data_IF_921144494859
#
_entry.id   IF_921144494859
#
_cell.length_a   1.000
_cell.length_b   1.000
_cell.length_c   1.000
_cell.angle_alpha   90.00
_cell.angle_beta   90.00
_cell.angle_gamma   90.00
#
_symmetry.space_group_name_H-M   'P 1'
#
loop_
_entity.id
_entity.type
_entity.pdbx_description
1 polymer ?
#
# COMPACT_ATOMS: atom_id res chain seq x y z
N UNK A 1 -22.12 25.34 -22.06
CA UNK A 1 -23.14 24.26 -22.24
C UNK A 1 -21.76 23.11 -22.61
N UNK A 2 -21.31 22.06 -21.47
CA UNK A 2 -22.46 21.21 -20.53
C UNK A 2 -21.87 21.43 -19.19
N UNK A 3 -22.52 21.75 -18.16
CA UNK A 3 -21.72 21.20 -16.53
C UNK A 3 -22.50 20.52 -15.76
N UNK A 4 -23.38 19.34 -16.87
CA UNK A 4 -23.43 18.28 -15.94
C UNK A 4 -23.00 17.11 -16.69
N UNK A 5 -21.84 17.00 -17.28
CA UNK A 5 -20.80 16.06 -17.51
C UNK A 5 -20.07 15.56 -16.66
N UNK A 6 -19.18 16.26 -16.07
CA UNK A 6 -18.71 15.81 -15.12
C UNK A 6 -19.26 15.05 -13.92
N UNK A 7 -19.90 15.80 -13.29
CA UNK A 7 -20.95 15.29 -11.97
C UNK A 7 -20.95 14.21 -11.77
N UNK A 8 -21.46 13.06 -12.75
CA UNK A 8 -22.13 11.61 -13.12
C UNK A 8 -20.42 11.01 -12.91
N UNK A 9 -19.15 11.29 -13.46
CA UNK A 9 -18.16 10.67 -13.87
C UNK A 9 -17.64 10.80 -12.50
N UNK A 10 -17.52 12.07 -11.69
CA UNK A 10 -17.04 11.66 -10.04
C UNK A 10 -17.64 10.78 -8.95
N UNK A 11 -19.27 11.20 -9.53
CA UNK A 11 -19.95 10.11 -8.38
C UNK A 11 -19.74 8.52 -9.44
N UNK A 12 -19.51 7.78 -10.42
CA UNK A 12 -18.94 6.54 -10.44
C UNK A 12 -17.47 6.20 -9.97
N UNK A 13 -16.88 6.65 -10.01
CA UNK A 13 -15.40 6.92 -9.22
C UNK A 13 -15.82 6.56 -7.68
N UNK A 14 -16.27 6.74 -6.77
CA UNK A 14 -16.92 6.73 -5.90
C UNK A 14 -18.10 5.52 -5.25
N UNK A 15 -18.20 5.02 -6.45
CA UNK A 15 -18.94 3.58 -6.30
C UNK A 15 -18.11 2.48 -6.69
N UNK A 16 -16.94 2.52 -6.64
CA UNK A 16 -16.00 1.49 -6.97
C UNK A 16 -14.81 1.38 -6.56
N UNK A 17 -15.19 1.30 -4.89
CA UNK A 17 -14.24 1.39 -4.05
C UNK A 17 -14.62 0.38 -3.48
N UNK A 18 -13.86 -0.75 -2.26
CA UNK A 18 -14.17 -1.93 -1.85
C UNK A 18 -14.84 -0.96 0.08
N UNK A 19 -16.00 -1.00 0.32
CA UNK A 19 -16.67 -0.72 1.45
C UNK A 19 -15.44 -1.34 2.58
N UNK A 20 -14.86 -0.57 3.72
CA UNK A 20 -14.38 -0.56 4.28
C UNK A 20 -15.23 -0.67 5.34
N UNK A 21 -14.88 -2.24 5.90
CA UNK A 21 -15.75 -2.65 6.63
C UNK A 21 -15.40 -2.40 8.19
N UNK A 22 -15.62 -1.52 8.78
CA UNK A 22 -15.80 -0.68 10.50
C UNK A 22 -16.60 -2.07 11.10
N UNK A 23 -15.98 -2.82 11.56
CA UNK A 23 -15.63 -4.17 12.90
C UNK A 23 -16.33 -3.38 13.68
N UNK A 24 -17.16 -2.19 14.53
CA UNK A 24 -17.82 -2.04 15.98
C UNK A 24 -18.47 -2.74 15.96
N UNK A 25 -17.79 -4.32 16.70
CA UNK A 25 -18.94 -5.03 17.90
C UNK A 25 -18.99 -4.71 19.34
N UNK A 26 -19.76 -3.54 18.70
CA UNK A 26 -21.13 -3.25 20.03
C UNK A 26 -21.83 -4.41 20.00
N UNK A 27 -22.38 -4.98 21.48
CA UNK A 27 -22.50 -6.08 21.97
C UNK A 27 -23.97 -6.67 21.50
N UNK A 28 -24.10 -7.82 21.78
CA UNK A 28 -25.66 -8.22 21.82
C UNK A 28 -26.79 -7.81 20.79
N UNK A 29 -27.18 -9.70 20.16
CA UNK A 29 -28.87 -9.67 19.29
C UNK A 29 -28.19 -11.53 19.19
N UNK A 30 -29.17 -11.86 19.85
CA UNK A 30 -28.75 -13.54 19.34
C UNK A 30 -30.01 -14.34 18.65
N UNK A 31 -29.66 -14.94 18.17
CA UNK A 31 -29.93 -16.26 17.00
C UNK A 31 -29.00 -17.70 17.49
N UNK A 32 -30.76 -18.62 17.50
CA UNK A 32 -30.54 -19.73 18.27
C UNK A 32 -29.77 -20.67 17.01
N UNK A 33 -29.30 -21.64 16.90
CA UNK A 33 -29.29 -23.05 15.99
C UNK A 33 -27.84 -23.24 16.57
N UNK A 34 -28.53 -25.14 16.50
CA UNK A 34 -27.54 -26.36 17.40
C UNK A 34 -26.47 -26.45 16.74
N UNK A 35 -25.46 -27.17 17.34
CA UNK A 35 -24.30 -28.00 17.45
C UNK A 35 -23.55 -28.68 18.31
N UNK A 36 -23.83 -29.75 18.76
CA UNK A 36 -23.00 -30.76 19.63
C UNK A 36 -22.10 -30.73 20.32
N UNK A 37 -22.39 -30.74 21.62
CA UNK A 37 -21.64 -30.62 23.28
C UNK A 37 -20.46 -31.81 22.85
N UNK A 38 -19.35 -31.25 22.70
CA UNK A 38 -17.85 -31.57 23.49
C UNK A 38 -17.27 -31.26 24.58
N UNK A 39 -17.63 -30.96 25.41
CA UNK A 39 -16.90 -30.75 26.61
C UNK A 39 -16.07 -31.63 27.03
N UNK A 40 -14.64 -31.10 26.58
CA UNK A 40 -13.03 -31.71 27.21
C UNK A 40 -12.37 -30.73 27.69
N UNK A 41 -12.50 -31.00 28.71
CA UNK A 41 -11.47 -29.69 30.06
C UNK A 41 -9.96 -29.51 29.70
N UNK A 42 -9.56 -28.55 29.46
CA UNK A 42 -8.42 -27.74 30.05
C UNK A 42 -8.58 -26.69 30.35
N UNK A 43 -7.86 -26.57 31.61
CA UNK A 43 -7.36 -24.62 31.90
C UNK A 43 -7.03 -24.02 30.79
N UNK A 44 -7.76 -23.40 29.67
CA UNK A 44 -7.08 -22.75 28.83
C UNK A 44 -6.50 -21.34 29.91
N UNK A 45 -5.78 -21.22 30.54
CA UNK A 45 -5.41 -19.69 30.39
C UNK A 45 -5.55 -18.82 29.16
N UNK A 46 -6.40 -17.84 29.17
CA UNK A 46 -6.32 -17.27 28.07
C UNK A 46 -5.20 -16.29 27.72
N UNK A 47 -4.04 -17.52 27.30
CA UNK A 47 -2.92 -16.84 26.64
C UNK A 47 -3.18 -16.34 25.53
N UNK A 48 -3.29 -14.67 26.25
CA UNK A 48 -3.71 -13.24 25.33
C UNK A 48 -2.59 -13.38 24.45
N UNK A 49 -2.33 -13.96 23.56
CA UNK A 49 -1.33 -14.05 21.98
C UNK A 49 -1.48 -12.73 22.00
N UNK A 50 -0.30 -11.44 21.77
CA UNK A 50 -0.55 -10.98 21.04
C UNK A 50 -0.10 -11.05 19.55
N UNK A 51 -0.67 -11.38 18.75
CA UNK A 51 -0.77 -11.24 17.69
C UNK A 51 -0.15 -9.98 17.51
N UNK A 52 1.11 -10.05 17.03
CA UNK A 52 2.13 -9.08 16.16
C UNK A 52 1.52 -8.67 15.05
N UNK A 53 0.65 -7.68 14.50
CA UNK A 53 -0.01 -7.24 13.72
C UNK A 53 1.48 -6.94 12.33
N UNK A 54 2.38 -7.10 12.91
CA UNK A 54 4.16 -6.51 12.18
C UNK A 54 4.70 -7.97 12.23
N UNK A 55 4.04 -9.31 12.32
CA UNK A 55 4.75 -10.73 12.45
C UNK A 55 6.08 -10.86 12.56
N UNK A 56 6.85 -9.68 13.29
CA UNK A 56 8.46 -9.55 13.34
C UNK A 56 8.49 -10.78 14.96
N UNK A 57 8.63 -11.99 14.48
CA UNK A 57 9.56 -12.77 15.25
C UNK A 57 10.51 -11.75 14.80
N UNK A 58 11.47 -12.66 16.09
CA UNK A 58 12.90 -11.59 16.93
C UNK A 58 13.61 -11.02 15.73
N UNK A 59 13.95 -10.71 14.89
CA UNK A 59 14.77 -10.42 13.35
C UNK A 59 14.41 -9.43 13.21
N UNK A 60 15.98 -8.26 13.11
CA UNK A 60 16.05 -7.16 12.12
C UNK A 60 15.49 -7.10 10.87
N UNK A 61 15.76 -8.37 10.45
CA UNK A 61 16.24 -8.77 9.29
C UNK A 61 14.13 -8.29 8.77
N UNK A 62 13.40 -9.47 9.24
CA UNK A 62 11.76 -9.48 8.92
C UNK A 62 11.47 -7.68 9.25
N UNK A 63 11.64 -6.98 10.58
CA UNK A 63 11.56 -5.83 10.69
C UNK A 63 12.16 -4.74 9.32
N UNK A 64 13.37 -4.94 8.40
CA UNK A 64 13.31 -4.35 7.83
C UNK A 64 12.89 -4.42 6.80
N UNK A 65 12.54 -5.73 6.12
CA UNK A 65 11.21 -6.01 4.76
C UNK A 65 10.18 -5.62 4.86
N UNK A 66 10.04 -5.56 6.40
CA UNK A 66 8.34 -4.97 6.34
C UNK A 66 8.11 -3.47 6.18
N UNK A 67 9.38 -2.82 6.82
CA UNK A 67 8.96 -1.65 6.50
C UNK A 67 9.74 -0.90 4.76
N UNK A 68 10.45 -1.97 4.31
CA UNK A 68 11.12 -1.77 3.03
C UNK A 68 9.52 -2.18 1.87
N UNK A 69 8.80 -3.28 2.24
CA UNK A 69 7.49 -3.63 1.58
C UNK A 69 6.74 -2.48 1.74
N UNK A 70 6.26 -1.92 2.72
CA UNK A 70 5.39 -0.68 3.16
C UNK A 70 5.71 0.34 2.57
N UNK A 71 7.17 0.93 2.35
CA UNK A 71 7.76 2.19 1.15
C UNK A 71 7.61 1.47 -0.01
N UNK A 72 7.91 0.62 -0.32
CA UNK A 72 7.51 0.26 -2.10
C UNK A 72 6.32 0.51 -2.47
N UNK A 73 5.00 -0.34 -1.54
CA UNK A 73 4.36 0.01 -2.30
C UNK A 73 3.31 1.18 -2.27
N UNK A 74 4.05 1.65 -0.88
CA UNK A 74 3.07 3.59 -0.87
C UNK A 74 4.06 3.97 -2.26
N UNK A 75 5.61 3.92 -2.41
CA UNK A 75 6.25 4.55 -3.02
C UNK A 75 6.04 4.40 -4.79
N UNK A 76 5.27 3.00 -5.24
CA UNK A 76 5.09 2.96 -6.29
C UNK A 76 3.45 3.64 -7.15
N UNK A 77 2.74 3.64 -5.74
CA UNK A 77 1.43 4.57 -6.39
C UNK A 77 2.36 6.08 -6.54
N UNK A 78 2.40 6.58 -5.47
CA UNK A 78 3.16 7.77 -5.84
C UNK A 78 4.20 7.64 -7.61
N UNK A 79 4.52 7.03 -7.57
CA UNK A 79 5.68 7.53 -8.61
C UNK A 79 4.66 7.36 -10.17
N UNK A 80 3.62 6.26 -10.42
CA UNK A 80 2.33 6.44 -11.02
C UNK A 80 1.61 7.56 -11.41
N UNK A 81 1.49 8.48 -10.02
CA UNK A 81 1.31 9.58 -9.98
C UNK A 81 1.89 10.63 -10.52
N UNK A 82 2.59 10.56 -9.73
CA UNK A 82 4.16 11.61 -11.07
C UNK A 82 4.24 11.35 -11.90
N UNK A 83 4.36 10.23 -11.97
CA UNK A 83 4.13 9.83 -14.67
C UNK A 83 3.40 10.35 -14.60
N UNK A 84 2.53 10.35 -14.53
CA UNK A 84 0.93 10.76 -15.01
C UNK A 84 0.65 12.57 -15.04
N UNK A 85 1.11 13.36 -14.14
CA UNK A 85 1.53 14.44 -13.96
C UNK A 85 2.23 14.93 -14.87
N UNK A 86 3.32 14.06 -14.88
CA UNK A 86 4.49 14.41 -16.21
C UNK A 86 4.24 14.71 -16.93
N UNK A 87 3.78 13.45 -17.74
CA UNK A 87 2.77 13.11 -18.85
C UNK A 87 1.94 13.91 -19.21
N UNK A 88 0.85 14.64 -18.50
CA UNK A 88 -0.39 15.52 -18.82
C UNK A 88 0.75 16.88 -18.83
N UNK A 89 2.02 17.31 -18.04
CA UNK A 89 2.61 18.50 -18.39
C UNK A 89 3.17 18.49 -19.65
N UNK A 90 3.79 17.46 -20.19
CA UNK A 90 4.17 17.26 -21.14
C UNK A 90 3.09 17.37 -22.63
N UNK A 91 2.22 16.89 -22.65
CA UNK A 91 1.10 17.28 -23.54
C UNK A 91 0.46 18.52 -23.71
N UNK A 92 0.45 19.05 -22.82
CA UNK A 92 0.03 21.03 -22.49
C UNK A 92 0.96 21.64 -22.78
N UNK A 93 2.16 21.59 -23.34
CA UNK A 93 3.30 22.46 -23.76
C UNK A 93 3.10 23.12 -25.01
N UNK A 94 1.99 22.60 -25.75
CA UNK A 94 2.00 23.37 -26.88
C UNK A 94 1.35 24.78 -26.52
N UNK A 95 1.27 25.09 -25.27
CA UNK A 95 0.61 26.56 -25.05
C UNK A 95 1.91 27.40 -24.38
N UNK A 96 2.98 27.21 -23.70
CA UNK A 96 3.73 27.73 -22.94
C UNK A 96 5.34 27.22 -23.25
N UNK A 97 6.31 27.66 -23.74
CA UNK A 97 7.57 27.34 -23.43
C UNK A 97 8.30 27.21 -22.45
N UNK A 98 7.83 27.49 -21.31
CA UNK A 98 7.94 27.38 -19.81
C UNK A 98 7.68 25.83 -18.77
N UNK A 99 6.60 25.58 -19.56
CA UNK A 99 5.95 23.94 -19.07
C UNK A 99 7.03 23.05 -19.83
N UNK A 100 7.83 23.32 -21.24
CA UNK A 100 8.74 21.91 -21.15
C UNK A 100 10.17 21.74 -20.36
N UNK A 101 10.80 23.15 -19.50
CA UNK A 101 11.70 23.23 -18.63
C UNK A 101 11.02 22.47 -17.59
N UNK A 102 9.38 22.85 -16.79
CA UNK A 102 9.14 21.75 -15.80
C UNK A 102 8.81 20.57 -16.31
N UNK A 103 8.61 20.33 -17.28
CA UNK A 103 8.37 19.01 -17.29
C UNK A 103 9.65 17.62 -17.18
N UNK A 104 10.55 18.47 -18.17
CA UNK A 104 11.78 17.84 -18.05
C UNK A 104 12.66 17.43 -16.50
N UNK A 105 12.50 18.39 -15.69
CA UNK A 105 12.75 18.38 -13.64
C UNK A 105 12.01 17.55 -13.18
N UNK A 106 10.70 17.51 -13.98
CA UNK A 106 9.82 17.14 -13.14
C UNK A 106 9.61 15.71 -13.15
N UNK A 107 10.28 14.99 -14.68
CA UNK A 107 10.35 13.90 -15.41
C UNK A 107 11.79 13.00 -14.38
N UNK A 108 13.00 14.10 -14.70
CA UNK A 108 14.18 13.84 -13.81
C UNK A 108 13.98 13.53 -12.48
N UNK A 109 12.92 14.15 -11.88
CA UNK A 109 12.98 14.18 -10.23
C UNK A 109 12.13 12.28 -10.22
N UNK A 110 11.24 12.47 -11.24
CA UNK A 110 10.50 10.71 -11.09
C UNK A 110 10.94 10.13 -11.33
N UNK A 111 12.11 10.13 -12.43
CA UNK A 111 12.99 9.06 -12.61
C UNK A 111 13.96 8.77 -11.57
N UNK A 112 14.30 10.18 -11.00
CA UNK A 112 15.63 9.33 -9.55
C UNK A 112 14.54 8.92 -8.27
N UNK A 113 13.31 9.10 -8.18
CA UNK A 113 12.35 8.84 -6.97
C UNK A 113 12.34 7.56 -7.46
N UNK A 114 11.90 6.94 -8.42
CA UNK A 114 11.94 5.52 -9.33
C UNK A 114 12.85 4.47 -9.09
N UNK A 115 14.15 5.13 -9.20
CA UNK A 115 15.65 4.28 -9.53
C UNK A 115 15.76 4.48 -8.01
N UNK A 116 15.45 5.22 -6.81
CA UNK A 116 15.59 5.01 -5.27
C UNK A 116 14.66 3.83 -5.20
N UNK A 117 13.41 4.02 -5.86
CA UNK A 117 13.04 2.86 -4.98
C UNK A 117 13.10 1.17 -5.85
N UNK A 118 13.50 1.53 -6.71
CA UNK A 118 13.88 0.24 -7.36
C UNK A 118 15.12 0.32 -6.86
N UNK A 119 16.40 1.04 -6.66
CA UNK A 119 17.56 0.58 -5.75
C UNK A 119 17.54 0.09 -4.17
N UNK A 120 16.94 0.37 -3.40
CA UNK A 120 16.43 0.16 -1.92
C UNK A 120 16.14 -1.40 -2.57
N UNK A 121 15.27 -2.19 -3.40
CA UNK A 121 15.40 -3.55 -3.17
C UNK A 121 15.99 -4.26 -3.83
N UNK A 122 17.28 -4.08 -4.75
CA UNK A 122 18.14 -4.02 -5.28
C UNK A 122 19.13 -4.70 -3.86
N UNK A 123 19.35 -3.37 -3.23
CA UNK A 123 20.51 -3.75 -2.35
C UNK A 123 19.87 -4.38 -0.81
N UNK A 124 18.79 -4.37 -0.50
CA UNK A 124 18.12 -5.51 0.30
C UNK A 124 18.37 -6.94 -0.68
N UNK A 125 18.06 -7.10 -1.62
CA UNK A 125 18.24 -8.72 -2.00
C UNK A 125 19.67 -9.07 -2.07
N UNK A 126 20.55 -7.76 -2.39
CA UNK A 126 21.67 -8.20 -2.54
C UNK A 126 22.50 -8.43 -1.05
N UNK A 127 21.68 -7.67 -0.20
CA UNK A 127 22.49 -8.70 1.53
C UNK A 127 21.75 -9.79 1.18
N UNK A 128 20.46 -9.75 1.70
CA UNK A 128 19.89 -11.37 1.68
C UNK A 128 20.98 -12.47 0.91
N UNK A 129 20.88 -12.44 0.19
CA UNK A 129 21.78 -13.26 -0.86
C UNK A 129 23.29 -13.29 -0.24
N UNK A 130 23.88 -12.65 -0.27
CA UNK A 130 24.90 -12.68 0.85
C UNK A 130 25.11 -13.44 1.80
N UNK A 131 24.11 -13.33 3.01
CA UNK A 131 24.40 -13.80 4.00
C UNK A 131 23.65 -14.84 3.91
N UNK A 132 23.09 -15.85 3.22
CA UNK A 132 22.44 -16.88 2.65
C UNK A 132 23.88 -17.64 2.33
N UNK A 133 24.46 -16.74 1.35
CA UNK A 133 25.70 -17.64 0.76
C UNK A 133 27.06 -18.30 1.98
N UNK A 134 26.51 -17.10 3.21
CA UNK A 134 27.96 -17.60 4.32
C UNK A 134 27.23 -18.52 5.07
N UNK A 135 25.79 -18.95 5.12
CA UNK A 135 24.95 -19.93 6.06
C UNK A 135 25.17 -21.49 5.19
#
# INVERSE_FOLDING_TARGET
MNKYIFTPLFFVVLLAVPTFSLAQSTGVQGGSGGGSTGVQGAPSNPSVTLINPLSAETDLETFLRGILDVVISVGTVVVILMLVYVGFLFATTSVNPENKVKARTALLWTLVGSLVLLGAKAIAEGIEATVNALS
#
